data_IF_440792166082
#
_entry.id   IF_440792166082
#
_cell.length_a   1.000
_cell.length_b   1.000
_cell.length_c   1.000
_cell.angle_alpha   90.00
_cell.angle_beta   90.00
_cell.angle_gamma   90.00
#
_symmetry.space_group_name_H-M   'P 1'
#
loop_
_entity.id
_entity.type
_entity.pdbx_description
1 polymer ?
#
# COMPACT_ATOMS: atom_id res chain seq x y z
N UNK A 1 21.12 64.14 29.81
CA UNK A 1 21.45 63.28 29.29
C UNK A 1 20.74 62.08 29.98
N UNK A 2 19.96 61.90 28.23
CA UNK A 2 18.99 60.44 28.75
C UNK A 2 19.51 59.66 27.69
N UNK A 3 19.95 58.21 28.67
CA UNK A 3 20.36 57.43 27.50
C UNK A 3 19.42 56.06 27.50
N UNK A 4 19.11 56.21 25.86
CA UNK A 4 17.92 55.08 25.71
C UNK A 4 18.95 53.81 25.15
N UNK A 5 18.16 52.78 25.92
CA UNK A 5 18.43 51.65 25.60
C UNK A 5 17.31 51.02 24.70
N UNK A 6 18.36 50.50 23.09
CA UNK A 6 16.96 49.95 22.31
C UNK A 6 17.36 48.59 23.12
N UNK A 7 16.29 47.99 22.99
CA UNK A 7 15.95 46.27 23.44
C UNK A 7 15.44 45.55 21.81
N UNK A 8 16.12 45.13 21.42
CA UNK A 8 16.34 44.61 19.97
C UNK A 8 15.79 42.63 20.22
N UNK A 9 14.28 42.64 20.11
CA UNK A 9 13.90 41.37 20.27
C UNK A 9 14.18 40.67 19.17
N UNK A 10 15.65 39.52 18.83
CA UNK A 10 15.67 38.70 18.13
C UNK A 10 14.57 37.68 18.13
N UNK A 11 13.55 37.61 16.90
CA UNK A 11 12.72 36.47 16.85
C UNK A 11 13.56 35.50 16.24
N UNK A 12 13.96 33.99 17.01
CA UNK A 12 14.50 32.99 16.52
C UNK A 12 13.44 31.88 15.59
N UNK A 13 13.49 32.00 14.94
CA UNK A 13 12.30 30.98 13.39
C UNK A 13 12.86 30.01 13.82
N UNK A 14 12.17 29.24 15.00
CA UNK A 14 12.18 27.58 15.12
C UNK A 14 11.70 27.19 13.35
N UNK A 15 12.61 26.49 12.79
CA UNK A 15 12.64 25.84 11.42
C UNK A 15 12.34 24.65 12.58
N UNK A 16 10.59 24.08 12.54
CA UNK A 16 10.08 23.13 12.27
C UNK A 16 11.02 22.07 10.87
N UNK A 17 11.55 20.51 11.29
CA UNK A 17 11.64 20.13 10.10
C UNK A 17 10.47 19.63 9.38
N UNK A 18 10.27 19.84 8.45
CA UNK A 18 9.50 19.19 7.32
C UNK A 18 9.88 17.70 7.51
N UNK A 19 9.11 17.11 7.82
CA UNK A 19 8.87 15.42 7.61
C UNK A 19 8.90 15.20 6.43
N UNK A 20 9.79 14.91 5.60
CA UNK A 20 9.57 14.50 4.07
C UNK A 20 8.19 13.44 3.94
N UNK A 21 7.63 14.39 3.03
CA UNK A 21 5.93 13.07 3.04
C UNK A 21 6.37 11.72 2.54
N UNK A 22 6.14 10.77 2.75
CA UNK A 22 6.01 9.30 2.36
C UNK A 22 5.86 9.29 0.74
N UNK A 23 6.38 8.92 -0.04
CA UNK A 23 6.16 8.49 -1.39
C UNK A 23 5.64 7.52 -1.34
N UNK A 24 4.54 7.40 -2.19
CA UNK A 24 3.18 5.52 -2.47
C UNK A 24 4.13 4.84 -2.65
N UNK A 25 4.96 4.88 -3.46
CA UNK A 25 6.16 3.80 -3.52
C UNK A 25 7.07 2.82 -2.41
N UNK A 26 7.37 4.23 -1.50
CA UNK A 26 8.24 3.39 -0.06
C UNK A 26 7.20 2.89 1.28
N UNK A 27 5.36 3.60 0.84
CA UNK A 27 4.93 3.05 1.71
C UNK A 27 4.55 2.09 2.58
N UNK A 28 4.53 1.95 3.88
CA UNK A 28 4.18 0.38 4.64
C UNK A 28 2.84 0.69 5.10
N UNK A 29 1.89 0.04 5.18
CA UNK A 29 0.44 -0.16 5.68
C UNK A 29 0.32 -1.29 6.47
N UNK A 30 -0.44 -1.16 7.74
CA UNK A 30 -0.45 -2.30 8.45
C UNK A 30 -2.04 -1.71 8.55
N UNK A 31 -2.06 -3.39 9.58
CA UNK A 31 -3.75 -3.91 9.69
C UNK A 31 -3.89 -2.95 11.06
N UNK A 32 -5.15 -2.61 11.50
CA UNK A 32 -5.27 -2.34 12.76
C UNK A 32 -4.80 -3.54 14.37
N UNK A 33 -4.80 -4.55 13.58
CA UNK A 33 -4.31 -5.98 14.75
C UNK A 33 -2.83 -6.15 14.59
N UNK A 34 -1.82 -5.40 13.88
CA UNK A 34 -0.60 -4.82 13.24
C UNK A 34 -0.34 -6.82 13.01
N UNK A 35 -1.68 -7.75 12.07
CA UNK A 35 -1.39 -9.02 11.60
C UNK A 35 -0.80 -8.98 10.12
N UNK A 36 -0.88 -7.93 9.59
CA UNK A 36 -1.00 -8.05 7.93
C UNK A 36 -0.20 -6.52 7.49
N UNK A 37 0.80 -7.13 6.82
CA UNK A 37 1.49 -5.58 6.16
C UNK A 37 1.00 -5.89 4.34
N UNK A 38 0.92 -4.19 4.04
CA UNK A 38 1.02 -4.17 2.69
C UNK A 38 2.78 -3.25 2.36
N UNK A 39 3.39 -3.89 1.92
CA UNK A 39 4.67 -2.94 1.38
C UNK A 39 4.81 -2.80 -0.10
N UNK A 40 4.97 -1.48 -0.38
CA UNK A 40 4.85 -1.21 -1.92
C UNK A 40 6.31 -1.29 -1.95
N UNK A 41 6.85 -1.39 -3.39
CA UNK A 41 7.64 -1.79 -3.84
C UNK A 41 8.83 -0.86 -4.93
N UNK A 42 9.41 -0.03 -4.62
CA UNK A 42 9.66 0.74 -5.27
C UNK A 42 10.56 0.00 -6.47
N UNK A 43 10.62 0.83 -7.76
CA UNK A 43 10.51 0.41 -8.95
C UNK A 43 10.02 -0.82 -9.53
N UNK A 44 8.90 -1.25 -8.97
CA UNK A 44 9.02 -3.10 -9.52
C UNK A 44 7.62 -2.52 -10.67
N UNK A 45 8.07 -1.37 -11.53
CA UNK A 45 7.36 -1.54 -12.44
C UNK A 45 7.13 -2.20 -13.57
N UNK A 46 6.91 -3.50 -13.84
CA UNK A 46 6.40 -4.07 -15.06
C UNK A 46 5.81 -2.93 -15.78
N UNK A 47 5.79 -3.26 -17.26
CA UNK A 47 4.92 -2.55 -18.48
C UNK A 47 3.64 -1.90 -18.29
N UNK A 48 2.85 -3.11 -17.25
CA UNK A 48 1.88 -2.67 -17.54
C UNK A 48 0.95 -2.29 -16.01
N UNK A 49 2.22 -2.48 -14.95
CA UNK A 49 1.48 -2.34 -13.45
C UNK A 49 1.95 -0.51 -12.88
N UNK A 50 0.92 -0.16 -12.32
CA UNK A 50 1.32 1.14 -11.17
C UNK A 50 2.13 1.15 -10.44
N UNK A 51 1.86 -0.15 -9.44
CA UNK A 51 2.30 -0.38 -8.28
C UNK A 51 2.89 -1.94 -7.80
N UNK A 52 3.76 -2.42 -7.52
CA UNK A 52 3.92 -3.64 -6.79
C UNK A 52 3.54 -3.31 -5.37
N UNK A 53 3.50 -4.79 -5.03
CA UNK A 53 3.30 -4.84 -3.35
C UNK A 53 3.64 -5.92 -2.74
N UNK A 54 4.46 -5.55 -1.83
CA UNK A 54 4.24 -7.10 -1.02
C UNK A 54 3.06 -7.12 0.05
N UNK A 55 2.63 -8.33 0.01
CA UNK A 55 1.44 -8.82 1.24
C UNK A 55 2.32 -9.38 2.06
N UNK A 56 2.43 -9.35 3.50
CA UNK A 56 3.23 -9.96 4.40
C UNK A 56 1.87 -10.41 5.77
N UNK A 57 1.45 -11.45 5.98
CA UNK A 57 0.72 -12.31 6.85
C UNK A 57 1.49 -12.77 8.37
N UNK A 58 1.17 -12.29 9.38
CA UNK A 58 2.17 -13.17 10.25
C UNK A 58 2.46 -14.48 10.23
N UNK A 59 3.96 -14.93 10.35
CA UNK A 59 4.29 -15.86 10.33
C UNK A 59 4.51 -16.69 8.92
N UNK A 60 3.81 -15.77 7.64
CA UNK A 60 3.68 -16.49 6.92
C UNK A 60 5.11 -16.02 5.53
N UNK A 61 5.08 -16.06 4.46
CA UNK A 61 6.38 -16.22 3.36
C UNK A 61 5.53 -14.51 2.93
N UNK A 62 6.56 -13.74 2.36
CA UNK A 62 5.88 -12.10 2.14
C UNK A 62 5.68 -12.73 0.54
N UNK A 63 4.26 -12.41 -0.10
CA UNK A 63 3.33 -12.51 -1.69
C UNK A 63 3.48 -11.49 -2.28
N UNK A 64 3.90 -11.79 -3.40
CA UNK A 64 3.64 -10.50 -4.32
C UNK A 64 2.43 -9.94 -5.28
N UNK A 65 1.97 -8.84 -4.64
CA UNK A 65 0.73 -8.51 -5.45
C UNK A 65 0.95 -7.11 -6.40
N UNK A 66 0.03 -7.13 -7.50
CA UNK A 66 0.30 -5.89 -8.81
C UNK A 66 -0.92 -5.01 -8.29
N UNK A 67 -0.92 -3.81 -9.05
CA UNK A 67 -1.55 -2.66 -8.98
C UNK A 67 -1.52 -2.55 -10.25
N UNK A 68 -2.56 -2.91 -11.42
CA UNK A 68 -2.65 -2.42 -12.74
C UNK A 68 -4.21 -1.64 -13.13
N UNK A 69 -4.42 -0.73 -14.23
CA UNK A 69 -5.49 -0.48 -14.82
C UNK A 69 -6.26 -1.29 -14.84
N UNK A 70 -7.76 -1.48 -14.18
CA UNK A 70 -9.09 -1.78 -14.35
C UNK A 70 -9.46 -2.20 -15.99
N UNK A 71 -10.12 -3.02 -16.03
CA UNK A 71 -11.37 -3.26 -17.05
C UNK A 71 -12.66 -2.31 -17.24
N UNK A 72 -13.03 -1.94 -15.92
CA UNK A 72 -14.15 -1.58 -15.85
C UNK A 72 -13.65 -0.29 -15.39
N UNK A 73 -14.04 1.21 -16.29
CA UNK A 73 -14.09 2.69 -15.56
C UNK A 73 -12.64 3.53 -15.36
N UNK A 74 -11.59 2.44 -15.83
CA UNK A 74 -9.97 2.52 -15.68
C UNK A 74 -9.85 2.98 -13.67
N UNK A 75 -11.13 2.33 -12.98
CA UNK A 75 -10.00 1.95 -11.39
C UNK A 75 -8.93 1.21 -11.07
N UNK A 76 -7.99 1.48 -10.38
CA UNK A 76 -6.99 0.42 -10.49
C UNK A 76 -7.53 -0.64 -9.51
N UNK A 77 -7.12 -1.92 -10.21
CA UNK A 77 -7.46 -3.18 -9.54
C UNK A 77 -5.98 -3.61 -8.99
N UNK A 78 -6.03 -4.45 -7.56
CA UNK A 78 -5.11 -5.34 -7.42
C UNK A 78 -5.57 -6.52 -7.87
N UNK A 79 -4.12 -7.26 -8.25
CA UNK A 79 -4.08 -8.51 -8.90
C UNK A 79 -3.24 -9.40 -7.87
N UNK A 80 -3.16 -10.86 -7.29
CA UNK A 80 -2.09 -11.67 -6.40
C UNK A 80 -2.46 -12.80 -7.48
N UNK A 81 -1.44 -13.01 -7.90
CA UNK A 81 -1.08 -14.12 -8.58
C UNK A 81 -0.26 -15.36 -7.70
N UNK A 82 -0.76 -16.39 -7.96
CA UNK A 82 -0.09 -17.27 -7.09
C UNK A 82 0.22 -18.74 -7.74
N UNK A 83 1.51 -18.78 -8.10
CA UNK A 83 2.18 -19.99 -9.05
C UNK A 83 1.52 -20.51 -9.95
N UNK A 84 1.75 -19.00 -10.73
CA UNK A 84 1.14 -18.99 -12.03
C UNK A 84 2.30 -19.44 -12.90
N UNK A 85 1.73 -20.41 -14.27
CA UNK A 85 2.61 -20.89 -15.39
C UNK A 85 3.38 -20.01 -15.74
N UNK A 86 4.42 -20.35 -15.97
CA UNK A 86 5.64 -19.34 -16.82
C UNK A 86 5.50 -19.64 -18.11
N UNK A 87 5.22 -18.93 -19.18
CA UNK A 87 6.09 -19.11 -20.62
C UNK A 87 4.75 -17.90 -21.13
N UNK A 88 4.40 -18.35 -22.68
CA UNK A 88 3.07 -18.29 -23.24
C UNK A 88 1.88 -18.88 -22.52
N UNK A 89 0.80 -18.40 -21.44
CA UNK A 89 0.03 -18.73 -20.83
C UNK A 89 -1.51 -18.05 -21.47
N UNK A 90 -2.25 -19.01 -21.56
CA UNK A 90 -3.52 -18.28 -21.65
C UNK A 90 -4.44 -17.46 -20.92
N UNK A 91 -5.37 -16.84 -21.16
CA UNK A 91 -6.47 -16.07 -20.46
C UNK A 91 -6.67 -16.80 -19.11
N UNK A 92 -7.28 -18.12 -20.05
CA UNK A 92 -8.19 -19.07 -18.37
C UNK A 92 -6.53 -19.70 -17.41
N UNK A 93 -5.39 -20.21 -18.16
CA UNK A 93 -4.46 -20.54 -17.08
C UNK A 93 -4.12 -19.40 -15.87
N UNK A 94 -3.73 -18.13 -16.63
CA UNK A 94 -3.77 -16.74 -15.91
C UNK A 94 -4.68 -16.53 -14.73
N UNK A 95 -6.04 -16.94 -15.11
CA UNK A 95 -6.88 -16.48 -14.30
C UNK A 95 -7.40 -17.64 -13.37
N UNK A 96 -7.04 -18.99 -13.47
CA UNK A 96 -7.08 -19.39 -12.76
C UNK A 96 -6.15 -19.82 -11.47
N UNK A 97 -4.73 -18.87 -11.31
CA UNK A 97 -3.83 -18.49 -10.81
C UNK A 97 -4.21 -17.23 -10.11
N UNK A 98 -4.71 -17.12 -9.94
CA UNK A 98 -4.89 -15.25 -9.27
C UNK A 98 -6.52 -15.53 -8.14
N UNK A 99 -5.67 -15.40 -6.78
CA UNK A 99 -6.24 -15.66 -5.83
C UNK A 99 -7.14 -14.63 -5.61
N UNK A 100 -6.60 -13.57 -5.54
CA UNK A 100 -6.99 -12.27 -5.47
C UNK A 100 -7.32 -10.96 -6.89
N UNK A 101 -8.59 -10.71 -6.67
CA UNK A 101 -8.45 -9.35 -7.78
C UNK A 101 -9.56 -8.59 -7.49
N UNK A 102 -9.45 -7.57 -7.28
CA UNK A 102 -10.37 -6.58 -6.86
C UNK A 102 -9.74 -5.11 -7.14
N UNK A 103 -10.89 -3.98 -7.08
CA UNK A 103 -10.59 -2.38 -6.85
C UNK A 103 -9.56 -2.07 -5.92
N UNK A 104 -9.00 -1.09 -5.80
CA UNK A 104 -8.32 -0.66 -5.03
C UNK A 104 -8.64 0.22 -4.69
N UNK A 105 -9.02 0.77 -3.22
CA UNK A 105 -9.55 2.23 -2.89
C UNK A 105 -8.08 2.75 -1.85
N UNK A 106 -8.09 3.87 -2.06
CA UNK A 106 -7.33 4.85 -1.02
C UNK A 106 -8.07 5.82 -0.24
N UNK A 107 -7.77 6.41 0.90
CA UNK A 107 -8.18 7.35 1.73
C UNK A 107 -7.57 8.50 2.00
N UNK A 108 -7.77 10.00 2.08
CA UNK A 108 -7.46 10.71 2.32
C UNK A 108 -7.22 11.26 3.60
N UNK A 109 -6.89 12.06 4.43
CA UNK A 109 -6.79 12.62 5.76
C UNK A 109 -8.27 13.06 6.39
N UNK A 110 -9.27 12.73 5.49
CA UNK A 110 -10.56 13.40 5.64
C UNK A 110 -11.32 12.28 6.14
N UNK A 111 -10.41 10.86 5.66
CA UNK A 111 -11.64 9.44 5.10
C UNK A 111 -11.99 9.21 4.20
N UNK A 112 -12.50 10.43 3.14
CA UNK A 112 -13.08 10.34 1.75
C UNK A 112 -12.35 9.33 0.52
N UNK A 113 -12.97 8.79 0.20
CA UNK A 113 -12.11 7.68 -1.02
C UNK A 113 -11.95 8.23 -2.07
N UNK A 114 -10.98 7.44 -2.69
CA UNK A 114 -10.11 8.32 -3.72
C UNK A 114 -8.76 7.01 -4.31
N UNK A 115 -8.58 7.43 -5.42
CA UNK A 115 -7.95 6.53 -6.03
C UNK A 115 -6.41 6.31 -5.67
N UNK A 116 -5.82 5.52 -6.11
CA UNK A 116 -4.33 5.05 -5.18
C UNK A 116 -3.70 6.09 -5.63
N UNK A 117 -2.47 6.80 -5.15
CA UNK A 117 -1.56 7.67 -5.37
C UNK A 117 -0.75 7.35 -5.98
N UNK A 118 -0.13 7.70 -7.41
CA UNK A 118 0.91 7.33 -8.70
C UNK A 118 2.10 7.21 -7.34
N UNK A 119 3.18 6.61 -7.77
CA UNK A 119 4.41 6.69 -7.30
C UNK A 119 5.23 7.85 -7.13
N UNK A 120 5.92 8.20 -6.48
CA UNK A 120 6.09 9.89 -6.35
C UNK A 120 4.99 10.72 -5.96
N UNK A 121 4.12 10.33 -5.71
CA UNK A 121 2.45 11.41 -4.85
C UNK A 121 3.27 10.36 -3.48
N UNK A 122 2.39 11.60 -2.73
CA UNK A 122 2.36 11.60 -0.86
C UNK A 122 1.04 10.30 -0.86
N UNK A 123 2.05 9.35 0.25
CA UNK A 123 1.24 7.89 0.25
C UNK A 123 -0.22 8.12 0.45
N UNK A 124 -1.28 7.51 0.72
CA UNK A 124 -2.50 7.37 1.07
C UNK A 124 -2.75 7.26 2.47
N UNK A 125 -3.69 7.72 3.13
CA UNK A 125 -3.62 7.68 4.48
C UNK A 125 -4.41 6.30 4.77
N UNK A 126 -5.02 5.06 4.18
CA UNK A 126 -5.34 4.24 4.03
C UNK A 126 -5.43 3.74 3.05
N UNK A 127 -5.73 2.29 2.95
CA UNK A 127 -5.48 1.53 1.57
C UNK A 127 -7.03 0.65 2.21
N UNK A 128 -7.71 0.81 1.05
CA UNK A 128 -9.17 -0.55 1.24
C UNK A 128 -8.72 -2.10 0.40
N UNK A 129 -8.99 -2.55 0.69
CA UNK A 129 -8.96 -4.32 -0.84
C UNK A 129 -9.92 -4.68 0.08
N UNK A 130 -11.19 -4.43 -0.65
CA UNK A 130 -12.58 -4.86 -0.95
C UNK A 130 -12.36 -6.82 -0.88
N UNK A 131 -13.21 -7.24 -0.21
CA UNK A 131 -13.22 -9.20 -0.28
C UNK A 131 -11.67 -9.59 0.19
N UNK A 132 -11.02 -8.91 0.42
CA UNK A 132 -9.39 -9.62 0.37
C UNK A 132 -9.31 -10.44 1.57
N UNK A 133 -10.41 -10.23 2.67
CA UNK A 133 -10.92 -11.75 3.65
C UNK A 133 -10.96 -12.66 3.55
N UNK A 134 -11.84 -12.28 2.69
CA UNK A 134 -12.77 -13.93 2.07
C UNK A 134 -11.59 -14.58 1.13
N UNK A 135 -10.45 -14.09 0.12
CA UNK A 135 -9.68 -14.90 -0.46
C UNK A 135 -8.27 -14.86 -0.34
N UNK A 136 -8.29 -14.88 0.91
CA UNK A 136 -6.95 -14.95 1.29
C UNK A 136 -6.72 -15.46 3.10
N UNK A 137 -8.34 -15.66 3.69
CA UNK A 137 -8.28 -16.22 4.85
C UNK A 137 -8.09 -18.12 4.27
N UNK A 138 -7.30 -18.58 5.01
CA UNK A 138 -6.89 -20.30 5.21
C UNK A 138 -6.78 -20.45 3.26
N UNK A 139 -6.22 -19.57 3.00
CA UNK A 139 -5.25 -19.88 1.52
C UNK A 139 -4.24 -20.16 1.66
N UNK A 140 -3.38 -21.26 0.99
CA UNK A 140 -2.35 -21.84 0.87
C UNK A 140 -1.09 -21.33 0.63
N UNK A 141 -1.54 -19.88 -0.01
CA UNK A 141 -0.25 -18.60 -0.65
C UNK A 141 0.02 -18.18 0.41
N UNK A 142 -0.31 -17.89 1.31
CA UNK A 142 0.54 -17.46 3.18
C UNK A 142 0.28 -18.46 4.21
N UNK A 143 0.66 -19.63 4.02
CA UNK A 143 1.43 -20.73 4.60
C UNK A 143 0.60 -21.87 4.53
N UNK A 144 0.95 -22.89 5.10
CA UNK A 144 0.86 -24.30 4.58
C UNK A 144 -0.92 -24.55 5.48
N UNK A 145 -1.68 -23.78 5.67
CA UNK A 145 -2.72 -23.86 6.06
C UNK A 145 -3.40 -22.44 6.22
N UNK A 146 -2.80 -21.44 5.81
CA UNK A 146 -3.21 -20.50 5.42
C UNK A 146 -3.30 -19.38 6.41
N UNK A 147 -4.17 -18.21 7.01
CA UNK A 147 -4.19 -17.50 8.49
C UNK A 147 -5.28 -18.10 8.53
N UNK A 148 -4.99 -18.62 10.12
CA UNK A 148 -6.17 -18.48 11.29
C UNK A 148 -7.13 -17.76 11.49
N UNK A 149 -6.99 -16.65 10.89
CA UNK A 149 -8.18 -15.25 11.20
C UNK A 149 -8.46 -14.82 9.53
N UNK A 150 -9.23 -14.42 9.57
CA UNK A 150 -9.36 -13.40 8.32
C UNK A 150 -8.36 -12.12 7.99
N UNK A 151 -7.68 -12.18 7.34
CA UNK A 151 -7.01 -10.54 7.40
C UNK A 151 -7.73 -9.35 7.13
N UNK A 152 -7.29 -8.33 7.51
CA UNK A 152 -8.07 -7.15 7.35
C UNK A 152 -8.32 -6.61 6.20
N UNK A 153 -9.27 -5.60 5.48
CA UNK A 153 -9.39 -5.36 4.39
C UNK A 153 -9.01 -4.06 4.43
N UNK A 154 -9.01 -3.08 5.29
CA UNK A 154 -8.36 -1.86 5.87
C UNK A 154 -6.53 -2.15 6.20
N UNK A 155 -6.35 -0.88 5.73
CA UNK A 155 -4.78 -0.80 6.17
C UNK A 155 -4.00 0.61 6.54
N UNK A 156 -3.95 1.06 7.29
CA UNK A 156 -3.27 2.46 7.74
C UNK A 156 -1.93 2.82 7.45
N UNK A 157 -1.39 3.77 6.77
CA UNK A 157 -0.19 4.00 6.84
C UNK A 157 0.75 4.14 8.03
N UNK A 158 1.20 3.22 7.68
CA UNK A 158 2.15 3.00 9.43
C UNK A 158 3.77 3.28 9.26
N UNK A 159 3.88 3.65 8.19
CA UNK A 159 5.67 4.07 7.84
C UNK A 159 6.31 4.62 6.29
N UNK A 160 7.02 4.45 6.50
CA UNK A 160 7.77 4.88 4.84
C UNK A 160 9.72 3.70 4.75
N UNK A 161 9.29 3.26 3.67
CA UNK A 161 11.22 2.20 3.85
C UNK A 161 12.02 3.67 3.63
N UNK A 162 13.26 3.46 4.27
CA UNK A 162 14.49 4.56 4.16
C UNK A 162 15.02 3.94 2.52
#
# INVERSE_FOLDING_TARGET
MVLRIAWALGLASLAVPALAACPQELAVYESADGRTALEFVAGGQAMAMSHEIRILIRDGAPVAAYVQPGAALGQPEMVLPVNCPEGDVTGEELAACIVYRSVVYATDAQGGLRELPAAGETAAQAVLLPNFAASAWRHPAFGDDGPEQPPAEIFRLAGCQE
#
